data_IF_915234327532
#
_entry.id   IF_915234327532
#
_cell.length_a   1.000
_cell.length_b   1.000
_cell.length_c   1.000
_cell.angle_alpha   90.00
_cell.angle_beta   90.00
_cell.angle_gamma   90.00
#
_symmetry.space_group_name_H-M   'P 1'
#
loop_
_entity.id
_entity.type
_entity.pdbx_description
1 polymer ?
#
# COMPACT_ATOMS: atom_id res chain seq x y z
N UNK A 1 -32.54 2.69 9.62
CA UNK A 1 -31.28 2.19 8.85
C UNK A 1 -31.27 3.34 7.82
N UNK A 2 -30.10 3.85 8.17
CA UNK A 2 -29.59 4.93 6.39
C UNK A 2 -29.90 3.91 5.48
N UNK A 3 -30.41 4.44 4.10
CA UNK A 3 -30.56 3.47 2.64
C UNK A 3 -28.71 3.42 2.34
N UNK A 4 -28.70 2.72 1.82
CA UNK A 4 -27.35 2.25 1.15
C UNK A 4 -27.65 3.46 -0.45
N UNK A 5 -26.96 4.63 -0.52
CA UNK A 5 -27.05 5.21 -1.91
C UNK A 5 -25.65 5.19 -3.06
N UNK A 6 -25.92 5.41 -4.03
CA UNK A 6 -24.51 5.43 -4.85
C UNK A 6 -24.94 6.51 -5.75
N UNK A 7 -23.53 6.98 -5.85
CA UNK A 7 -23.03 8.16 -6.49
C UNK A 7 -21.62 7.40 -7.22
N UNK A 8 -22.09 8.58 -8.80
CA UNK A 8 -21.39 8.54 -9.73
C UNK A 8 -20.29 8.89 -9.65
N UNK A 9 -18.81 7.99 -9.76
CA UNK A 9 -17.36 8.83 -9.53
C UNK A 9 -17.12 9.58 -11.12
N UNK A 10 -16.78 10.84 -10.62
CA UNK A 10 -15.99 11.70 -11.61
C UNK A 10 -14.46 11.65 -11.11
N UNK A 11 -13.94 11.23 -12.32
CA UNK A 11 -12.43 11.68 -12.50
C UNK A 11 -11.85 12.77 -13.56
N UNK A 12 -11.24 13.56 -12.65
CA UNK A 12 -10.03 14.45 -13.18
C UNK A 12 -9.15 14.77 -14.44
N UNK A 13 -9.06 13.23 -15.19
CA UNK A 13 -8.29 12.90 -15.89
C UNK A 13 -9.09 12.06 -17.11
N UNK A 14 -8.77 12.57 -17.99
CA UNK A 14 -9.59 12.16 -19.41
C UNK A 14 -9.24 10.62 -19.55
N UNK A 15 -9.68 9.73 -20.08
CA UNK A 15 -9.74 8.39 -20.32
C UNK A 15 -10.76 7.88 -21.79
N UNK A 16 -10.50 6.91 -22.42
CA UNK A 16 -10.99 6.45 -23.36
C UNK A 16 -12.40 5.07 -22.91
N UNK A 17 -11.81 4.47 -21.95
CA UNK A 17 -12.36 3.01 -21.70
C UNK A 17 -13.75 3.34 -21.50
N UNK A 18 -15.27 2.74 -22.49
CA UNK A 18 -16.56 2.59 -21.75
C UNK A 18 -16.97 1.99 -20.56
N UNK A 19 -16.27 2.87 -19.53
CA UNK A 19 -16.68 2.14 -18.04
C UNK A 19 -16.59 3.08 -17.52
N UNK A 20 -17.87 2.86 -16.64
CA UNK A 20 -18.61 3.89 -15.69
C UNK A 20 -18.42 3.52 -14.03
N UNK A 21 -18.04 3.87 -13.17
CA UNK A 21 -18.14 3.71 -11.42
C UNK A 21 -18.99 4.00 -10.60
N UNK A 22 -18.99 3.86 -9.67
CA UNK A 22 -20.02 4.09 -8.80
C UNK A 22 -19.72 3.39 -7.09
N UNK A 23 -19.71 4.91 -6.38
CA UNK A 23 -19.44 4.59 -4.86
C UNK A 23 -20.66 4.92 -3.71
N UNK A 24 -20.85 3.88 -3.12
CA UNK A 24 -21.81 3.71 -1.91
C UNK A 24 -21.68 4.49 -1.06
N UNK A 25 -22.06 5.21 -0.28
CA UNK A 25 -21.95 5.88 1.36
C UNK A 25 -21.84 5.15 2.82
N UNK A 26 -21.39 3.63 2.14
CA UNK A 26 -21.20 2.24 2.61
C UNK A 26 -19.59 2.07 2.26
N UNK A 27 -19.12 2.29 1.49
CA UNK A 27 -17.79 2.29 0.96
C UNK A 27 -17.95 0.72 0.03
N UNK A 28 -18.80 0.93 -0.42
CA UNK A 28 -18.55 -0.18 -1.62
C UNK A 28 -18.40 0.65 -3.12
N UNK A 29 -17.93 0.02 -4.30
CA UNK A 29 -17.44 0.82 -5.28
C UNK A 29 -18.03 -0.54 -6.13
N UNK A 30 -19.08 -0.34 -7.31
CA UNK A 30 -19.02 -0.68 -8.55
C UNK A 30 -18.90 -0.34 -10.18
N UNK A 31 -18.37 -1.09 -11.01
CA UNK A 31 -18.29 -0.45 -12.33
C UNK A 31 -19.37 -1.78 -13.15
N UNK A 32 -19.21 -0.84 -13.72
CA UNK A 32 -20.03 -0.57 -15.28
C UNK A 32 -19.84 -0.94 -16.78
N UNK A 33 -19.90 -1.57 -17.69
CA UNK A 33 -18.89 -1.87 -18.72
C UNK A 33 -19.69 -2.19 -19.99
N UNK A 34 -19.75 -2.55 -20.81
CA UNK A 34 -20.74 -3.29 -21.77
C UNK A 34 -20.87 -4.62 -21.74
N UNK A 35 -20.35 -5.24 -21.00
CA UNK A 35 -19.84 -7.08 -20.65
C UNK A 35 -20.49 -6.84 -19.24
N UNK A 36 -20.60 -5.72 -18.21
CA UNK A 36 -21.15 -5.98 -16.86
C UNK A 36 -21.81 -4.62 -16.02
N UNK A 37 -23.11 -5.22 -15.81
CA UNK A 37 -23.96 -3.97 -15.46
C UNK A 37 -23.78 -4.22 -14.14
N UNK A 38 -22.85 -2.75 -12.98
CA UNK A 38 -23.08 -3.05 -12.03
C UNK A 38 -22.31 -3.98 -11.19
N UNK A 39 -20.57 -4.57 -11.92
CA UNK A 39 -20.35 -5.90 -11.01
C UNK A 39 -19.12 -4.91 -10.00
N UNK A 40 -19.34 -5.67 -8.89
CA UNK A 40 -18.92 -5.27 -7.48
C UNK A 40 -17.33 -5.43 -7.38
N UNK A 41 -16.51 -3.96 -7.27
CA UNK A 41 -14.95 -4.14 -7.03
C UNK A 41 -14.62 -4.74 -6.09
N UNK A 42 -13.83 -5.57 -5.73
CA UNK A 42 -13.09 -6.10 -4.43
C UNK A 42 -11.85 -5.39 -4.62
N UNK A 43 -11.84 -4.52 -3.45
CA UNK A 43 -10.31 -4.10 -2.94
C UNK A 43 -9.45 -4.57 -2.43
N UNK A 44 -7.76 -4.02 -2.55
CA UNK A 44 -6.77 -4.63 -1.56
C UNK A 44 -6.87 -3.63 -0.18
N UNK A 45 -5.95 -3.47 0.46
CA UNK A 45 -5.52 -3.09 1.59
C UNK A 45 -4.04 -2.38 1.57
N UNK A 46 -4.07 -1.52 1.57
CA UNK A 46 -2.29 -0.24 1.73
C UNK A 46 -2.09 0.54 2.88
N UNK A 47 -1.03 -0.01 4.00
CA UNK A 47 -1.28 0.91 5.35
C UNK A 47 -2.59 0.81 6.41
N UNK A 48 -2.74 -0.57 5.96
CA UNK A 48 -4.65 -0.61 6.81
C UNK A 48 -6.00 0.10 6.12
N UNK A 49 -5.70 0.69 4.97
CA UNK A 49 -6.58 1.57 4.14
C UNK A 49 -7.30 0.70 3.22
N UNK A 50 -8.60 0.25 3.09
CA UNK A 50 -9.03 0.10 1.42
C UNK A 50 -8.97 0.85 0.77
N UNK A 51 -8.08 0.03 -0.48
CA UNK A 51 -8.16 0.90 -1.56
C UNK A 51 -8.95 -0.31 -2.97
N UNK A 52 -8.94 0.83 -4.13
CA UNK A 52 -9.29 -0.02 -5.49
C UNK A 52 -7.82 0.19 -6.23
N UNK A 53 -7.96 0.13 -7.29
CA UNK A 53 -6.66 -0.19 -8.29
C UNK A 53 -7.50 0.13 -9.64
N UNK A 54 -7.48 0.79 -10.38
CA UNK A 54 -7.59 0.93 -11.95
C UNK A 54 -6.73 1.13 -12.94
N UNK A 55 -6.63 0.49 -13.91
CA UNK A 55 -5.94 0.91 -15.22
C UNK A 55 -6.67 0.87 -16.20
N UNK A 56 -7.01 2.26 -16.79
CA UNK A 56 -7.58 3.09 -17.51
C UNK A 56 -7.06 3.66 -18.85
N UNK A 57 -7.00 4.05 -19.76
CA UNK A 57 -6.16 4.07 -21.01
C UNK A 57 -6.69 5.49 -21.52
N UNK A 58 -5.35 6.24 -21.76
CA UNK A 58 -5.43 7.46 -22.56
C UNK A 58 -6.42 7.53 -24.30
N UNK A 59 -6.63 8.22 -24.67
CA UNK A 59 -6.85 8.59 -26.16
C UNK A 59 -5.70 7.95 -27.01
N UNK A 60 -5.68 7.34 -28.17
CA UNK A 60 -4.38 7.16 -29.06
C UNK A 60 -4.05 8.31 -29.57
N UNK A 61 -3.08 8.15 -30.25
CA UNK A 61 -2.66 9.60 -30.93
C UNK A 61 -2.93 9.66 -32.83
N UNK A 62 -3.19 10.10 -33.17
CA UNK A 62 -3.97 10.32 -34.83
C UNK A 62 -2.73 9.47 -35.36
N UNK A 63 -1.25 10.10 -35.72
CA UNK A 63 -0.36 9.45 -36.14
C UNK A 63 -0.55 7.92 -35.79
N UNK A 64 -0.31 7.13 -34.73
CA UNK A 64 -0.61 6.07 -34.15
C UNK A 64 -1.68 5.27 -35.14
N UNK A 65 -2.75 5.99 -35.09
CA UNK A 65 -3.98 5.14 -35.45
C UNK A 65 -3.81 4.79 -36.99
N UNK A 66 -3.15 5.91 -37.97
CA UNK A 66 -2.82 6.28 -38.88
C UNK A 66 -1.73 4.51 -39.52
N UNK A 67 -1.07 4.74 -38.66
CA UNK A 67 0.49 3.72 -38.98
C UNK A 67 -0.46 2.45 -38.86
N UNK A 68 -1.71 2.33 -37.36
CA UNK A 68 -2.31 0.61 -37.59
C UNK A 68 -3.09 0.80 -38.36
N UNK A 69 -3.75 1.56 -39.06
CA UNK A 69 -4.34 0.95 -40.35
C UNK A 69 -3.67 1.21 -41.49
N UNK A 70 -2.87 1.17 -41.64
CA UNK A 70 -1.85 1.68 -43.28
C UNK A 70 -0.90 -0.22 -42.91
N UNK A 71 -0.56 -0.73 -41.64
CA UNK A 71 0.16 -1.62 -41.27
C UNK A 71 -0.64 -2.57 -41.37
N UNK A 72 -2.33 -2.64 -41.23
CA UNK A 72 -3.48 -3.79 -41.00
C UNK A 72 -3.38 -3.58 -42.91
N UNK A 73 -3.80 -2.46 -43.02
CA UNK A 73 -3.52 -2.58 -44.68
C UNK A 73 -3.23 -3.60 -45.96
N UNK A 74 -1.66 -3.00 -45.14
CA UNK A 74 -0.65 -4.05 -45.73
C UNK A 74 -0.88 -5.63 -45.70
N UNK A 75 -0.86 -5.80 -44.44
CA UNK A 75 -1.45 -7.25 -44.06
C UNK A 75 -2.39 -7.54 -44.77
N UNK A 76 -3.76 -7.20 -45.08
CA UNK A 76 -4.62 -7.25 -45.97
C UNK A 76 -4.41 -7.92 -47.33
N UNK A 77 -3.23 -6.75 -47.94
CA UNK A 77 -2.82 -7.19 -49.20
C UNK A 77 -2.14 -8.60 -49.09
N UNK A 78 -1.04 -8.18 -48.45
CA UNK A 78 -0.13 -9.51 -48.47
C UNK A 78 -0.88 -10.74 -48.53
N UNK A 79 -2.41 -10.81 -47.57
CA UNK A 79 -3.47 -12.00 -47.58
C UNK A 79 -3.81 -12.31 -48.96
N UNK A 80 -4.27 -11.32 -49.58
CA UNK A 80 -4.36 -11.36 -50.98
C UNK A 80 -3.89 -11.58 -51.76
N UNK A 81 -2.42 -11.55 -51.89
CA UNK A 81 -1.69 -12.13 -52.86
C UNK A 81 -0.96 -13.40 -52.51
N UNK A 82 -1.11 -14.16 -50.67
CA UNK A 82 -1.23 -15.52 -50.71
C UNK A 82 -2.27 -16.17 -51.54
N UNK A 83 -3.42 -15.71 -51.47
CA UNK A 83 -4.50 -16.42 -51.86
C UNK A 83 -4.15 -16.58 -53.35
N UNK A 84 -3.51 -15.80 -53.91
CA UNK A 84 -3.69 -16.06 -55.27
C UNK A 84 -2.39 -16.65 -55.65
N UNK A 85 -1.28 -16.63 -55.31
CA UNK A 85 -0.17 -17.49 -55.25
C UNK A 85 0.36 -17.81 -53.71
N UNK A 86 0.11 -18.92 -53.48
CA UNK A 86 0.88 -19.44 -52.39
C UNK A 86 2.06 -19.37 -52.27
N UNK A 87 3.01 -18.58 -51.46
CA UNK A 87 4.38 -19.09 -51.37
C UNK A 87 4.95 -18.88 -49.71
N UNK A 88 5.51 -19.81 -49.40
CA UNK A 88 6.19 -19.94 -47.83
C UNK A 88 6.65 -18.40 -47.45
N UNK A 89 7.38 -17.73 -48.36
CA UNK A 89 7.76 -16.85 -48.32
C UNK A 89 7.28 -15.50 -47.59
N UNK A 90 6.10 -15.57 -48.32
CA UNK A 90 4.48 -14.51 -48.24
C UNK A 90 4.33 -15.22 -46.93
N UNK A 91 3.66 -15.93 -46.51
CA UNK A 91 3.50 -16.46 -45.46
C UNK A 91 4.15 -15.69 -44.17
N UNK A 92 5.75 -16.53 -44.13
CA UNK A 92 6.36 -15.86 -43.85
C UNK A 92 6.59 -14.26 -43.34
N UNK A 93 6.06 -13.62 -44.11
CA UNK A 93 6.14 -11.98 -43.65
C UNK A 93 5.06 -11.45 -43.25
N UNK A 94 4.08 -11.84 -43.66
CA UNK A 94 2.44 -11.65 -42.92
C UNK A 94 2.65 -12.45 -41.38
N UNK A 95 3.46 -13.31 -40.98
CA UNK A 95 3.37 -13.41 -39.73
C UNK A 95 4.40 -12.13 -38.96
N UNK A 96 5.55 -12.41 -39.70
CA UNK A 96 6.18 -10.97 -38.82
C UNK A 96 5.74 -10.06 -38.75
N UNK A 97 5.08 -9.27 -40.12
CA UNK A 97 4.13 -8.13 -39.73
C UNK A 97 2.67 -8.69 -38.89
N UNK A 98 2.13 -9.26 -38.72
CA UNK A 98 1.35 -9.49 -37.66
C UNK A 98 2.21 -9.49 -35.97
N UNK A 99 3.10 -10.37 -35.59
CA UNK A 99 4.04 -9.96 -34.90
C UNK A 99 4.59 -8.75 -34.38
N UNK A 100 4.81 -8.54 -35.60
CA UNK A 100 5.33 -6.72 -35.26
C UNK A 100 4.27 -5.86 -34.80
N UNK A 101 2.89 -5.76 -35.16
CA UNK A 101 1.80 -5.07 -35.51
C UNK A 101 1.56 -5.75 -33.47
N UNK A 102 1.35 -6.53 -33.57
CA UNK A 102 0.89 -7.00 -31.54
C UNK A 102 1.63 -6.72 -30.76
N UNK A 103 3.28 -6.50 -30.98
CA UNK A 103 4.00 -6.19 -30.16
C UNK A 103 3.89 -4.28 -30.70
N UNK A 104 3.80 -3.48 -31.34
CA UNK A 104 3.71 -2.39 -31.27
C UNK A 104 2.68 -1.85 -30.59
N UNK A 105 1.16 -2.82 -30.81
CA UNK A 105 -0.02 -2.78 -29.84
C UNK A 105 0.06 -2.48 -28.38
N UNK A 106 0.98 -3.47 -28.32
CA UNK A 106 0.98 -4.13 -26.86
C UNK A 106 1.98 -2.83 -26.23
N UNK A 107 2.94 -2.41 -27.03
CA UNK A 107 3.79 -1.81 -26.68
C UNK A 107 2.91 -0.16 -26.42
N UNK A 108 2.03 0.21 -27.06
CA UNK A 108 1.56 1.44 -27.11
C UNK A 108 0.03 1.49 -26.11
N UNK A 109 -0.34 0.52 -25.69
CA UNK A 109 -1.00 0.44 -24.99
C UNK A 109 -0.68 0.17 -23.16
N UNK A 110 0.63 -0.04 -23.13
CA UNK A 110 1.11 -0.01 -21.89
C UNK A 110 1.68 1.25 -21.42
N UNK A 111 2.12 2.20 -22.64
CA UNK A 111 2.57 3.67 -22.72
C UNK A 111 1.36 4.46 -21.90
N UNK A 112 0.05 3.77 -22.70
CA UNK A 112 -1.70 4.54 -22.82
C UNK A 112 -1.90 4.15 -21.29
N UNK A 113 -1.63 3.51 -20.80
CA UNK A 113 -1.87 2.81 -19.26
C UNK A 113 -1.66 3.71 -18.19
N UNK A 114 -3.26 4.17 -17.60
CA UNK A 114 -3.07 5.24 -16.19
C UNK A 114 -3.28 3.97 -15.50
N UNK A 115 -2.21 4.39 -14.13
CA UNK A 115 -2.73 3.65 -13.39
C UNK A 115 -2.78 4.00 -11.96
N UNK A 116 -3.99 4.39 -11.28
CA UNK A 116 -4.17 4.64 -10.55
C UNK A 116 -5.32 4.00 -9.05
N UNK A 117 -5.11 4.70 -7.86
CA UNK A 117 -5.40 3.82 -6.56
C UNK A 117 -5.72 4.91 -6.09
N UNK A 118 -6.91 4.85 -5.25
CA UNK A 118 -7.78 5.26 -4.66
C UNK A 118 -8.41 4.95 -3.52
N UNK A 119 -8.23 5.35 -2.36
CA UNK A 119 -8.35 5.36 -0.66
C UNK A 119 -10.12 5.32 -0.65
N UNK A 120 -10.62 4.37 -0.14
CA UNK A 120 -12.18 4.18 -0.22
C UNK A 120 -12.78 5.20 0.23
N UNK A 121 -12.28 4.91 1.82
CA UNK A 121 -12.86 6.44 2.54
C UNK A 121 -12.59 7.59 2.64
N UNK A 122 -11.67 8.00 1.56
CA UNK A 122 -11.65 9.61 0.88
C UNK A 122 -12.64 9.71 -0.02
N UNK A 123 -12.78 8.71 -0.81
CA UNK A 123 -13.64 9.06 -1.94
C UNK A 123 -15.03 8.67 -1.58
N UNK A 124 -15.37 7.94 -0.50
CA UNK A 124 -17.08 8.17 0.46
C UNK A 124 -17.06 9.63 0.92
N UNK A 125 -16.37 10.32 1.43
CA UNK A 125 -15.76 11.45 1.97
C UNK A 125 -16.21 12.60 1.31
N UNK A 126 -15.16 12.17 -0.30
CA UNK A 126 -15.65 13.27 -1.11
C UNK A 126 -16.76 12.97 -1.61
N UNK A 127 -17.94 12.29 -1.60
CA UNK A 127 -19.26 12.23 -2.39
C UNK A 127 -20.40 12.30 -1.04
N UNK A 128 -20.40 11.89 -0.35
CA UNK A 128 -21.07 11.86 0.79
C UNK A 128 -20.97 12.55 2.25
N UNK A 129 -19.67 12.98 2.48
CA UNK A 129 -19.52 14.06 3.90
C UNK A 129 -19.30 15.90 3.37
N UNK A 130 -19.82 16.71 3.73
CA UNK A 130 -19.99 17.89 3.44
C UNK A 130 -18.68 18.09 3.88
N UNK A 131 -17.73 19.01 3.75
CA UNK A 131 -16.68 20.14 4.08
C UNK A 131 -17.28 21.23 4.95
N UNK A 132 -16.85 21.50 6.37
CA UNK A 132 -17.50 23.10 6.48
C UNK A 132 -16.53 23.94 6.21
N UNK A 133 -15.02 23.81 5.84
CA UNK A 133 -14.15 24.72 5.53
C UNK A 133 -13.32 24.04 4.61
N UNK A 134 -12.59 24.77 4.02
CA UNK A 134 -11.33 24.61 2.97
C UNK A 134 -10.13 24.19 3.95
N UNK A 135 -9.65 24.55 5.22
CA UNK A 135 -8.64 23.80 5.57
C UNK A 135 -8.48 22.87 5.97
N UNK A 136 -10.10 21.66 6.22
CA UNK A 136 -10.28 20.50 6.41
C UNK A 136 -9.77 19.86 5.27
N UNK A 137 -8.49 19.44 5.47
CA UNK A 137 -7.92 18.32 3.96
C UNK A 137 -7.89 16.67 4.92
N UNK A 138 -7.88 17.05 5.96
CA UNK A 138 -7.55 15.10 5.98
C UNK A 138 -9.31 14.59 6.26
N UNK A 139 -9.31 13.17 6.52
CA UNK A 139 -10.38 12.29 6.39
C UNK A 139 -10.13 11.46 7.43
N UNK A 140 -10.87 11.77 8.28
CA UNK A 140 -10.40 10.66 9.88
C UNK A 140 -11.62 9.77 9.90
N UNK A 141 -11.32 8.63 10.55
CA UNK A 141 -12.36 7.72 10.56
C UNK A 141 -12.76 7.89 12.42
N UNK A 142 -14.29 8.25 12.56
CA UNK A 142 -14.22 8.22 14.08
C UNK A 142 -14.18 7.31 14.67
N UNK A 143 -14.57 6.05 14.64
CA UNK A 143 -13.93 5.08 15.50
C UNK A 143 -12.42 4.42 15.33
N UNK A 144 -11.84 5.05 14.48
CA UNK A 144 -10.21 4.67 14.70
C UNK A 144 -9.98 3.21 13.81
N UNK A 145 -11.29 2.68 13.25
CA UNK A 145 -10.96 2.08 12.34
C UNK A 145 -10.91 1.88 10.48
N UNK A 146 -10.23 1.66 10.30
CA UNK A 146 -9.20 2.05 8.99
C UNK A 146 -10.36 1.71 8.25
N UNK A 147 -11.04 -0.06 8.58
CA UNK A 147 -11.42 -0.33 7.13
C UNK A 147 -12.96 -0.06 7.62
N UNK A 148 -13.69 0.83 8.37
CA UNK A 148 -15.02 1.40 8.76
C UNK A 148 -15.26 2.66 7.53
N UNK A 149 -15.52 2.13 6.40
CA UNK A 149 -15.48 3.09 5.37
C UNK A 149 -17.08 3.61 5.19
N UNK A 150 -17.75 3.74 6.50
CA UNK A 150 -19.13 3.90 5.87
C UNK A 150 -19.12 5.57 6.14
N UNK A 151 -19.76 6.37 5.60
CA UNK A 151 -19.95 7.98 5.71
C UNK A 151 -19.97 8.03 6.65
N UNK A 152 -20.81 7.70 7.47
CA UNK A 152 -21.40 8.28 9.20
C UNK A 152 -20.22 8.12 9.83
N UNK A 153 -18.99 7.31 9.50
CA UNK A 153 -18.21 6.98 10.41
C UNK A 153 -16.76 8.11 10.19
N UNK A 154 -16.60 8.63 8.88
CA UNK A 154 -15.86 9.44 8.05
C UNK A 154 -16.16 11.01 8.82
N UNK A 155 -14.80 11.73 8.71
CA UNK A 155 -15.17 13.06 8.88
C UNK A 155 -14.36 13.59 8.47
N UNK A 156 -14.41 14.72 7.49
CA UNK A 156 -13.22 16.11 6.92
C UNK A 156 -12.94 16.80 8.47
N UNK A 157 -11.50 17.07 8.69
CA UNK A 157 -10.73 17.64 9.70
C UNK A 157 -9.71 18.59 9.20
N UNK A 158 -9.21 19.08 9.69
CA UNK A 158 -8.24 19.98 10.10
C UNK A 158 -6.90 19.12 10.50
N UNK A 159 -5.17 19.21 10.00
CA UNK A 159 -4.75 19.06 10.40
C UNK A 159 -4.24 18.77 12.30
N UNK A 160 -4.71 19.93 13.01
CA UNK A 160 -4.84 20.46 14.36
C UNK A 160 -6.02 19.32 14.89
N UNK A 161 -7.15 19.23 14.52
CA UNK A 161 -8.09 17.86 14.42
C UNK A 161 -8.11 17.27 14.59
N UNK A 162 -7.54 16.66 13.41
CA UNK A 162 -6.77 14.94 13.24
C UNK A 162 -5.97 14.82 14.53
N UNK A 163 -4.63 15.54 14.45
CA UNK A 163 -4.12 15.42 15.44
C UNK A 163 -4.45 15.06 17.17
N UNK A 164 -5.65 16.00 17.47
CA UNK A 164 -6.67 15.85 18.83
C UNK A 164 -7.09 14.49 18.79
N UNK A 165 -8.24 14.44 17.58
CA UNK A 165 -8.65 13.07 17.13
C UNK A 165 -8.18 11.72 17.86
N UNK A 166 -6.62 11.81 17.31
CA UNK A 166 -5.83 10.55 17.21
C UNK A 166 -4.99 10.11 18.56
N UNK A 167 -4.97 11.39 19.45
CA UNK A 167 -5.18 11.19 20.89
C UNK A 167 -5.84 10.58 21.42
N UNK A 168 -6.97 10.89 20.92
CA UNK A 168 -8.21 10.42 21.88
C UNK A 168 -7.92 8.88 21.74
N UNK A 169 -7.45 8.76 20.74
CA UNK A 169 -7.42 6.90 20.42
C UNK A 169 -7.07 6.07 21.38
N UNK A 170 -8.51 4.69 22.01
CA UNK A 170 -8.05 3.90 22.64
C UNK A 170 -6.61 3.31 22.52
N UNK A 171 -6.09 3.08 21.43
CA UNK A 171 -4.37 2.75 20.78
C UNK A 171 -3.74 3.56 21.50
N UNK A 172 -3.72 4.66 21.66
CA UNK A 172 -3.16 5.94 21.79
C UNK A 172 -2.98 6.02 22.97
N UNK A 173 -3.86 5.51 23.98
CA UNK A 173 -4.00 5.98 25.51
C UNK A 173 -3.34 4.85 26.07
N UNK A 174 -3.58 3.52 25.37
CA UNK A 174 -3.34 2.24 25.92
C UNK A 174 -1.56 1.99 25.91
N UNK A 175 -1.20 2.79 24.56
CA UNK A 175 0.38 2.62 24.43
C UNK A 175 0.92 3.97 25.66
N UNK A 176 0.54 5.32 25.79
CA UNK A 176 0.65 6.05 26.65
C UNK A 176 0.94 5.24 28.18
N UNK A 177 -0.23 4.39 28.14
CA UNK A 177 0.04 3.75 29.83
C UNK A 177 1.10 3.08 29.81
N UNK A 178 0.80 2.01 28.87
CA UNK A 178 2.34 0.85 28.56
C UNK A 178 3.38 1.84 28.83
N UNK A 179 3.58 2.72 28.14
CA UNK A 179 4.71 3.75 28.30
C UNK A 179 5.37 4.01 29.65
N UNK A 180 4.29 4.68 30.29
CA UNK A 180 4.15 5.01 31.65
C UNK A 180 4.51 3.93 32.54
N UNK A 181 4.49 3.12 32.47
CA UNK A 181 4.36 1.43 33.57
C UNK A 181 5.95 0.51 32.48
N UNK A 182 5.94 0.87 31.54
CA UNK A 182 7.52 0.27 31.43
C UNK A 182 8.88 1.02 31.18
N UNK A 183 8.96 0.70 32.79
CA UNK A 183 10.14 0.81 33.18
C UNK A 183 11.39 0.92 32.36
N UNK A 184 12.17 2.77 32.03
CA UNK A 184 13.06 2.40 30.74
C UNK A 184 13.79 2.00 31.33
N UNK A 185 14.79 0.76 31.07
CA UNK A 185 16.00 0.20 31.12
C UNK A 185 16.92 1.51 30.69
N UNK A 186 17.01 2.85 31.13
CA UNK A 186 17.92 3.64 30.64
C UNK A 186 19.46 3.90 31.64
N UNK A 187 20.20 3.28 30.98
CA UNK A 187 21.53 3.28 31.45
C UNK A 187 22.26 2.44 32.04
N UNK A 188 21.23 0.89 31.82
CA UNK A 188 22.16 -0.37 31.80
C UNK A 188 22.77 -0.36 30.77
N UNK A 189 23.86 -0.98 30.92
CA UNK A 189 25.14 -1.37 29.60
C UNK A 189 25.21 -2.84 29.61
N UNK A 190 24.17 -3.62 30.67
CA UNK A 190 24.03 -4.77 30.76
C UNK A 190 22.08 -5.09 31.40
N UNK A 191 21.89 -6.30 30.37
CA UNK A 191 20.75 -6.92 30.38
C UNK A 191 20.78 -8.30 31.50
N UNK A 192 19.57 -8.49 31.91
CA UNK A 192 19.66 -9.79 33.12
C UNK A 192 20.24 -11.00 32.48
N UNK A 193 20.11 -11.84 31.12
CA UNK A 193 20.73 -12.31 30.10
C UNK A 193 21.94 -12.85 30.33
N UNK A 194 22.49 -11.37 29.44
CA UNK A 194 23.97 -11.05 29.80
C UNK A 194 24.55 -11.37 30.99
N UNK A 195 24.09 -10.52 32.44
CA UNK A 195 24.38 -10.82 33.74
C UNK A 195 23.99 -12.19 34.19
N UNK A 196 23.47 -13.55 33.73
CA UNK A 196 23.58 -14.58 34.26
C UNK A 196 24.90 -15.05 33.42
N UNK A 197 25.04 -14.92 32.40
CA UNK A 197 26.42 -15.26 31.41
C UNK A 197 27.23 -15.02 32.04
N UNK A 198 27.19 -13.60 32.44
CA UNK A 198 28.40 -13.47 33.60
C UNK A 198 28.92 -13.97 34.51
N UNK A 199 28.18 -14.45 35.57
CA UNK A 199 27.88 -15.17 36.75
C UNK A 199 28.39 -16.38 35.84
N UNK A 200 28.02 -16.93 35.22
CA UNK A 200 28.09 -18.77 34.52
C UNK A 200 30.12 -18.70 34.29
N UNK A 201 30.18 -17.85 33.33
CA UNK A 201 31.37 -17.38 33.08
C UNK A 201 32.52 -17.17 34.44
N UNK A 202 32.19 -16.33 35.59
CA UNK A 202 32.90 -16.10 36.50
C UNK A 202 32.84 -17.35 37.66
N UNK A 203 32.24 -18.51 37.37
CA UNK A 203 31.39 -19.35 38.13
C UNK A 203 32.74 -20.74 37.29
N UNK A 204 32.47 -20.34 36.07
CA UNK A 204 33.95 -20.81 35.56
C UNK A 204 35.30 -20.68 35.75
N UNK A 205 35.73 -19.99 36.56
CA UNK A 205 36.76 -19.56 36.72
C UNK A 205 37.60 -18.06 35.19
N UNK A 206 37.02 -17.25 34.67
CA UNK A 206 37.03 -17.09 33.53
C UNK A 206 36.94 -15.71 33.95
N UNK A 207 38.78 -15.07 33.81
CA UNK A 207 39.31 -13.97 34.40
C UNK A 207 38.38 -12.55 34.30
N UNK A 208 38.46 -11.53 35.16
CA UNK A 208 37.65 -10.70 34.98
C UNK A 208 37.69 -9.48 34.00
N UNK A 209 38.63 -9.36 33.15
CA UNK A 209 39.42 -9.03 32.20
C UNK A 209 38.13 -9.17 30.78
N UNK A 210 38.49 -10.37 30.98
CA UNK A 210 38.20 -11.24 29.59
C UNK A 210 36.84 -11.07 29.47
N UNK A 211 35.90 -10.96 30.43
CA UNK A 211 34.78 -11.11 30.78
C UNK A 211 34.18 -9.37 30.16
N UNK A 212 34.64 -8.89 30.97
CA UNK A 212 34.83 -7.06 30.48
C UNK A 212 34.99 -6.70 29.09
N UNK A 213 36.29 -7.12 28.03
CA UNK A 213 36.16 -7.30 27.15
C UNK A 213 35.18 -7.68 25.89
N UNK A 214 34.62 -8.76 26.43
CA UNK A 214 33.45 -9.45 25.53
C UNK A 214 32.28 -8.91 25.69
N UNK A 215 32.33 -8.29 27.04
CA UNK A 215 30.58 -7.48 27.07
C UNK A 215 30.90 -5.81 27.19
N UNK A 216 32.23 -5.47 26.56
CA UNK A 216 32.51 -3.97 26.33
C UNK A 216 31.94 -3.32 27.19
N UNK A 217 32.06 -3.68 28.99
CA UNK A 217 32.22 -2.93 30.00
C UNK A 217 33.37 -2.68 30.53
N UNK A 218 33.47 -2.03 31.81
CA UNK A 218 34.58 -1.59 33.12
C UNK A 218 34.83 -3.30 33.39
N UNK A 219 35.99 -3.66 34.11
CA UNK A 219 36.27 -4.95 34.87
C UNK A 219 35.68 -4.66 35.97
N UNK A 220 35.56 -3.22 36.62
CA UNK A 220 34.83 -2.58 37.75
C UNK A 220 33.74 -3.37 38.02
N UNK A 221 33.11 -3.48 36.37
CA UNK A 221 31.40 -3.17 36.68
C UNK A 221 31.61 -5.21 36.86
N UNK A 222 32.03 -5.91 36.21
CA UNK A 222 32.32 -7.73 36.26
C UNK A 222 32.37 -7.67 37.91
N UNK A 223 33.80 -7.12 38.62
CA UNK A 223 33.78 -6.61 39.72
C UNK A 223 32.41 -6.85 40.36
N UNK A 224 31.94 -5.97 40.11
CA UNK A 224 30.72 -5.16 41.42
C UNK A 224 29.25 -6.42 41.29
N UNK A 225 29.45 -6.90 39.86
CA UNK A 225 28.57 -8.34 39.58
C UNK A 225 29.18 -9.81 39.93
N UNK A 226 30.43 -10.02 40.56
CA UNK A 226 31.21 -10.83 40.89
C UNK A 226 31.03 -10.96 42.46
N UNK A 227 30.64 -9.81 43.51
CA UNK A 227 30.80 -9.24 44.71
C UNK A 227 28.97 -9.47 45.02
N UNK A 228 28.30 -9.23 44.04
CA UNK A 228 27.19 -8.71 44.46
C UNK A 228 26.77 -7.73 44.81
N UNK A 229 27.60 -6.34 44.26
CA UNK A 229 27.30 -5.06 44.71
C UNK A 229 26.27 -4.58 43.79
N UNK A 230 26.24 -5.23 42.85
CA UNK A 230 25.23 -4.81 41.37
C UNK A 230 24.99 -6.63 41.25
N UNK A 231 23.54 -6.48 40.85
CA UNK A 231 22.53 -7.16 40.36
C UNK A 231 22.54 -8.55 40.93
N UNK A 232 22.59 -8.46 43.00
CA UNK A 232 22.91 -9.85 43.51
C UNK A 232 21.33 -10.33 43.14
N UNK A 233 20.19 -10.14 42.41
CA UNK A 233 19.16 -10.66 42.60
C UNK A 233 18.77 -11.78 41.57
N UNK A 234 19.80 -11.23 40.70
CA UNK A 234 20.10 -12.93 39.68
C UNK A 234 20.93 -13.58 40.24
N UNK A 235 20.22 -15.22 40.19
CA UNK A 235 20.82 -16.11 40.93
C UNK A 235 21.24 -17.37 39.94
N UNK A 236 22.30 -17.27 39.57
CA UNK A 236 22.08 -18.92 38.55
C UNK A 236 23.03 -19.93 39.42
N UNK A 237 22.36 -20.98 38.56
CA UNK A 237 22.62 -22.43 39.46
C UNK A 237 23.68 -23.33 39.16
#
# INVERSE_FOLDING_TARGET
MLKETWKPIIFDFKYIDNVRYEISNMGKVRSYSRLSNGKLLTGSMTEGYNIFRLTLHKAKTAHFEETVANTKYEIAELKKKYKEEPSTQLEKEIEKMKSQLSKTLKKNLKQRSIYKHFLVHRMVAEYFVPKENEKQTVVAHLDFNKQNNKASNLKWMTPEENAAHQQSSPYVIAEQKMRKTRVRKSGLKLDSSQVMLIKKQLKRGIPNRRIAKNFKVSEMQIHRIKTGENWSHIVVS
#
